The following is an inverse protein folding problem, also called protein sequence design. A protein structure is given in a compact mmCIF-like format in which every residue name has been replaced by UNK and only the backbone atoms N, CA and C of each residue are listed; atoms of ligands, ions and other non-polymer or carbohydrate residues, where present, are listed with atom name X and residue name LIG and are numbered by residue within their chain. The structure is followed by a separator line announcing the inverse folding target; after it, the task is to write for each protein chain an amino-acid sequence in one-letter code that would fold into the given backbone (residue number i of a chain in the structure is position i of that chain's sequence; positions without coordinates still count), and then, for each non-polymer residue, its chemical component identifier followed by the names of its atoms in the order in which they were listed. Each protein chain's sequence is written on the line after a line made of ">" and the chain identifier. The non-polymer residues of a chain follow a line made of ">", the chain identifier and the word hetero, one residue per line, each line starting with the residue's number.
data_IF_394367294586
#
_entry.id   IF_394367294586
#
_cell.length_a   1.000
_cell.length_b   1.000
_cell.length_c   1.000
_cell.angle_alpha   90.00
_cell.angle_beta   90.00
_cell.angle_gamma   90.00
#
_symmetry.space_group_name_H-M   'P 1'
#
loop_
_entity.id
_entity.type
_entity.pdbx_description
1 polymer ?
#
# COMPACT_ATOMS: atom_id res chain seq x y z
N UNK A 1 19.94 -11.04 -17.08
CA UNK A 1 18.58 -10.61 -16.37
C UNK A 1 18.82 -9.06 -15.39
N UNK A 2 18.05 -8.10 -15.16
CA UNK A 2 18.08 -7.44 -13.82
C UNK A 2 16.64 -7.25 -13.39
N UNK A 3 16.70 -7.14 -12.31
CA UNK A 3 15.98 -7.70 -11.19
C UNK A 3 15.64 -6.19 -10.16
N UNK A 4 16.33 -5.48 -10.79
CA UNK A 4 16.06 -3.84 -10.18
C UNK A 4 14.59 -3.80 -10.77
N UNK A 5 13.39 -2.69 -9.88
CA UNK A 5 12.58 -2.17 -10.26
C UNK A 5 12.71 -1.03 -11.04
N UNK A 6 11.68 -0.72 -11.80
CA UNK A 6 11.59 0.26 -12.21
C UNK A 6 11.11 1.84 -11.22
N UNK A 7 11.42 2.88 -12.62
CA UNK A 7 11.53 4.29 -11.51
C UNK A 7 9.69 4.16 -10.87
N UNK A 8 8.86 3.32 -12.15
CA UNK A 8 7.60 3.89 -11.24
C UNK A 8 7.31 2.95 -10.07
N UNK A 9 7.73 1.73 -9.95
CA UNK A 9 7.68 0.71 -9.59
C UNK A 9 8.65 1.34 -7.93
N UNK A 10 9.37 1.81 -7.70
CA UNK A 10 10.29 2.38 -7.15
C UNK A 10 10.02 3.71 -6.54
N UNK A 11 9.06 4.58 -7.46
CA UNK A 11 8.03 5.81 -6.93
C UNK A 11 6.81 5.29 -6.48
N UNK A 12 6.23 3.84 -6.64
CA UNK A 12 5.21 3.34 -5.84
C UNK A 12 5.29 2.69 -4.40
N UNK A 13 6.63 2.32 -4.56
CA UNK A 13 6.87 1.83 -3.51
C UNK A 13 7.31 2.59 -1.87
N UNK A 14 7.55 4.16 -2.68
CA UNK A 14 8.00 4.79 -1.56
C UNK A 14 6.85 5.73 -1.24
N UNK A 15 6.09 6.28 -2.10
CA UNK A 15 4.79 6.70 -1.81
C UNK A 15 3.74 5.68 -0.77
N UNK A 16 3.95 4.27 -1.23
CA UNK A 16 2.98 3.46 -0.50
C UNK A 16 3.89 3.83 1.11
N UNK A 17 5.44 3.00 1.63
CA UNK A 17 6.40 3.42 2.46
C UNK A 17 5.83 4.65 3.29
N UNK A 18 5.28 6.18 2.57
CA UNK A 18 5.04 6.55 3.18
C UNK A 18 3.80 7.10 3.37
N UNK A 19 2.94 6.72 2.81
CA UNK A 19 1.72 6.37 3.40
C UNK A 19 1.30 5.59 5.45
N UNK A 20 1.63 4.27 5.06
CA UNK A 20 1.76 3.23 6.02
C UNK A 20 2.67 3.59 7.06
N UNK A 21 3.70 4.31 7.04
CA UNK A 21 4.87 5.27 8.00
C UNK A 21 3.92 6.04 8.67
N UNK A 22 2.79 6.57 8.25
CA UNK A 22 1.96 7.55 9.26
C UNK A 22 0.90 6.51 9.99
N UNK A 23 0.98 5.28 9.94
CA UNK A 23 0.41 4.63 11.07
C UNK A 23 1.46 3.73 12.15
N UNK A 24 0.83 3.92 13.51
CA UNK A 24 1.97 2.93 14.85
C UNK A 24 1.87 1.62 14.40
N UNK A 25 1.86 0.64 13.27
CA UNK A 25 1.55 -0.12 13.42
C UNK A 25 2.08 -1.47 14.05
N UNK A 26 3.40 -0.94 14.60
CA UNK A 26 4.09 -1.91 16.03
C UNK A 26 3.17 -1.72 17.05
N UNK A 27 3.44 -0.51 17.31
CA UNK A 27 2.30 -0.18 18.66
C UNK A 27 1.23 -1.01 18.81
N UNK A 28 0.03 -0.74 17.90
CA UNK A 28 -1.34 -1.40 17.75
C UNK A 28 -1.26 -2.51 17.65
N UNK A 29 -0.11 -3.53 16.94
CA UNK A 29 0.10 -4.73 16.94
C UNK A 29 0.44 -5.37 18.32
N UNK A 30 1.33 -4.57 19.23
CA UNK A 30 1.68 -4.87 20.76
C UNK A 30 0.08 -4.76 21.30
N UNK A 31 -0.54 -3.89 21.28
CA UNK A 31 -1.54 -3.43 21.87
C UNK A 31 -2.55 -4.68 21.83
N UNK A 32 -2.83 -4.75 19.84
CA UNK A 32 -3.56 -5.95 20.04
C UNK A 32 -3.28 -7.33 20.31
N UNK A 33 -2.33 -7.73 21.00
CA UNK A 33 -1.70 -8.93 21.63
C UNK A 33 -2.47 -8.78 22.90
N UNK A 34 -2.62 -7.95 23.24
CA UNK A 34 -3.30 -7.63 24.90
C UNK A 34 -4.94 -7.42 24.79
N UNK A 35 -5.54 -7.64 23.44
CA UNK A 35 -6.70 -7.62 23.31
C UNK A 35 -7.30 -6.58 22.51
N UNK A 36 -6.71 -5.37 22.25
CA UNK A 36 -6.92 -3.94 21.02
C UNK A 36 -7.52 -4.74 20.02
N UNK A 37 -7.18 -3.78 19.46
CA UNK A 37 -8.05 -3.98 17.91
C UNK A 37 -6.95 -3.35 17.13
N UNK A 38 -6.48 -3.97 15.90
CA UNK A 38 -5.65 -3.97 14.49
C UNK A 38 -6.21 -2.16 13.88
N UNK A 39 -5.13 -1.41 13.55
CA UNK A 39 -5.68 -0.46 12.67
C UNK A 39 -6.43 -0.77 11.43
N UNK A 40 -7.22 -0.08 10.80
CA UNK A 40 -8.13 -0.59 9.77
C UNK A 40 -7.10 0.17 8.39
N UNK A 41 -6.80 -0.06 7.90
CA UNK A 41 -5.66 0.35 6.79
C UNK A 41 -6.39 0.49 5.50
N UNK A 42 -7.54 -0.43 5.07
CA UNK A 42 -8.14 -0.42 4.26
C UNK A 42 -8.90 1.10 3.47
N UNK A 43 -9.05 2.01 4.26
CA UNK A 43 -9.17 3.16 3.31
C UNK A 43 -8.02 4.31 3.21
N UNK A 44 -7.06 3.74 4.03
CA UNK A 44 -5.70 3.86 3.17
C UNK A 44 -5.41 3.98 1.80
N UNK A 45 -5.11 2.60 1.87
CA UNK A 45 -5.20 1.90 0.35
C UNK A 45 -6.35 2.34 -0.59
N UNK A 46 -7.49 2.71 -0.17
CA UNK A 46 -8.52 3.06 -1.54
C UNK A 46 -8.41 4.58 -2.01
N UNK A 47 -7.77 5.24 -0.63
CA UNK A 47 -7.28 6.68 -1.19
C UNK A 47 -6.30 6.91 -2.30
N UNK A 48 -5.11 5.95 -2.17
CA UNK A 48 -3.72 5.69 -2.37
C UNK A 48 -4.07 5.06 -3.66
N UNK A 49 -5.37 4.34 -4.47
CA UNK A 49 -5.73 4.08 -5.19
C UNK A 49 -5.08 2.32 -5.64
N UNK A 50 -4.35 1.67 -4.57
CA UNK A 50 -3.80 0.59 -5.10
C UNK A 50 -5.31 -0.70 -5.49
N UNK A 51 -6.00 -0.95 -4.97
CA UNK A 51 -6.50 -1.94 -5.24
C UNK A 51 -6.71 -1.37 -7.46
N UNK A 52 -6.68 -0.52 -7.68
CA UNK A 52 -6.82 -0.11 -8.74
C UNK A 52 -5.64 -0.24 -9.99
N UNK A 53 -4.31 -0.52 -9.00
CA UNK A 53 -3.07 -0.92 -9.58
C UNK A 53 -3.20 -1.30 -10.94
N UNK A 54 -3.03 -2.97 -10.90
CA UNK A 54 -3.20 -4.09 -12.21
C UNK A 54 -4.59 -4.05 -12.69
N UNK A 55 -5.59 -3.25 -12.17
CA UNK A 55 -6.89 -2.72 -13.34
C UNK A 55 -6.36 -1.92 -14.45
N UNK A 56 -7.40 -2.15 -15.71
CA UNK A 56 -6.94 -1.63 -17.18
C UNK A 56 -7.62 -0.11 -16.92
N UNK A 57 -7.05 0.87 -17.33
CA UNK A 57 -7.92 2.19 -17.43
C UNK A 57 -8.84 2.09 -18.03
N UNK A 58 -9.55 1.49 -18.67
CA UNK A 58 -10.99 1.51 -19.72
C UNK A 58 -11.93 0.58 -18.05
N UNK A 59 -11.20 0.55 -17.03
CA UNK A 59 -11.98 -0.07 -15.77
C UNK A 59 -11.63 0.84 -15.08
N UNK A 60 -11.04 2.16 -15.12
CA UNK A 60 -11.03 2.90 -13.82
C UNK A 60 -9.47 3.19 -13.51
N UNK A 61 -8.43 1.71 -13.78
CA UNK A 61 -7.50 1.57 -13.15
C UNK A 61 -6.37 2.39 -13.86
N UNK A 62 -5.55 2.04 -13.01
CA UNK A 62 -3.43 2.27 -13.36
C UNK A 62 -2.92 1.65 -14.25
N UNK A 63 -3.21 0.23 -14.57
CA UNK A 63 -3.12 -0.43 -15.86
C UNK A 63 -1.45 -1.19 -15.49
N UNK A 64 -1.04 -1.18 -14.57
CA UNK A 64 0.43 -1.38 -14.49
C UNK A 64 0.73 -2.82 -14.52
N UNK A 65 2.32 -3.09 -15.27
CA UNK A 65 2.39 -4.23 -15.15
C UNK A 65 3.86 -5.21 -14.60
N UNK A 66 3.33 -6.36 -14.37
CA UNK A 66 4.31 -7.17 -13.45
C UNK A 66 6.45 -6.62 -13.36
#
# INVERSE_FOLDING_TARGET
>A
MNLALSDEQEFLRDAARGALTRHKTIEAAREAADGGSLPDLWPTAVEAGWPGLLVSEDNGGAGLQP
#
